data_IF_546690807608
#
_entry.id   IF_546690807608
#
_cell.length_a   1.000
_cell.length_b   1.000
_cell.length_c   1.000
_cell.angle_alpha   90.00
_cell.angle_beta   90.00
_cell.angle_gamma   90.00
#
_symmetry.space_group_name_H-M   'P 1'
#
loop_
_entity.id
_entity.type
_entity.pdbx_description
1 polymer ?
#
# COMPACT_ATOMS: atom_id res chain seq x y z
N UNK A 1 23.96 -0.80 17.91
CA UNK A 1 22.18 -1.30 17.39
C UNK A 1 21.34 -1.67 18.55
N UNK A 2 20.40 -1.85 18.47
CA UNK A 2 19.42 -2.24 18.95
C UNK A 2 19.10 -3.77 18.10
N UNK A 3 19.79 -4.90 19.03
CA UNK A 3 19.66 -5.86 17.69
C UNK A 3 18.31 -6.80 17.52
N UNK A 4 17.46 -6.69 16.76
CA UNK A 4 16.41 -7.83 16.69
C UNK A 4 14.87 -6.59 16.53
N UNK A 5 15.14 -5.71 15.63
CA UNK A 5 13.60 -5.45 15.08
C UNK A 5 13.87 -6.00 13.45
N UNK A 6 13.00 -6.83 13.56
CA UNK A 6 12.75 -7.59 11.95
C UNK A 6 12.39 -6.63 11.00
N UNK A 7 12.75 -6.29 9.70
CA UNK A 7 12.50 -5.13 8.72
C UNK A 7 10.64 -5.39 8.52
N UNK A 8 10.48 -3.50 8.60
CA UNK A 8 9.05 -3.67 8.87
C UNK A 8 8.42 -4.29 7.58
N UNK A 9 9.05 -4.76 6.04
CA UNK A 9 8.50 -5.67 5.19
C UNK A 9 7.97 -7.17 6.05
N UNK A 10 9.01 -7.53 6.91
CA UNK A 10 8.86 -9.29 7.39
C UNK A 10 7.42 -8.81 8.45
N UNK A 11 7.73 -7.77 9.81
CA UNK A 11 6.60 -7.50 10.30
C UNK A 11 5.18 -7.40 9.42
N UNK A 12 5.14 -6.47 8.13
CA UNK A 12 3.78 -6.72 7.57
C UNK A 12 3.44 -7.84 7.28
N UNK A 13 4.53 -8.70 6.31
CA UNK A 13 3.88 -10.15 5.89
C UNK A 13 3.39 -10.71 7.15
N UNK A 14 4.29 -10.98 8.54
CA UNK A 14 3.44 -11.84 9.32
C UNK A 14 2.10 -11.18 9.80
N UNK A 15 1.63 -9.90 9.97
CA UNK A 15 0.41 -9.42 9.67
C UNK A 15 -0.62 -9.90 8.69
N UNK A 16 -0.11 -9.91 7.49
CA UNK A 16 -1.31 -10.40 6.34
C UNK A 16 -0.85 -11.34 6.00
N UNK A 17 -0.18 -12.81 7.10
CA UNK A 17 -0.38 -14.14 7.44
C UNK A 17 -0.89 -14.14 8.87
N UNK A 18 -1.49 -13.49 9.37
CA UNK A 18 -1.78 -14.17 10.64
C UNK A 18 -3.09 -14.01 10.91
N UNK A 19 -4.30 -14.45 9.24
CA UNK A 19 -5.12 -14.91 9.57
C UNK A 19 -5.45 -14.92 7.87
N UNK A 20 -6.18 -15.54 7.56
CA UNK A 20 -6.56 -16.11 6.06
C UNK A 20 -7.91 -15.01 5.42
N UNK A 21 -8.17 -14.05 6.11
CA UNK A 21 -9.16 -12.96 6.10
C UNK A 21 -8.12 -11.91 5.16
N UNK A 22 -8.93 -11.30 3.84
CA UNK A 22 -8.53 -10.26 3.26
C UNK A 22 -8.08 -9.15 3.96
N UNK A 23 -7.04 -8.01 3.39
CA UNK A 23 -6.36 -6.74 4.37
C UNK A 23 -6.55 -5.61 3.27
N UNK A 24 -6.91 -4.95 3.99
CA UNK A 24 -6.15 -3.58 3.01
C UNK A 24 -5.04 -2.71 4.19
N UNK A 25 -4.82 -2.15 3.25
CA UNK A 25 -3.20 -1.09 4.17
C UNK A 25 -3.80 0.36 4.08
N UNK A 26 -3.64 0.99 4.85
CA UNK A 26 -4.22 2.59 4.95
C UNK A 26 -2.80 3.27 5.57
N UNK A 27 -1.90 3.95 4.10
CA UNK A 27 -0.62 4.40 4.17
C UNK A 27 -1.32 6.25 4.44
N UNK A 28 -0.36 6.64 4.95
CA UNK A 28 -0.49 8.29 5.39
C UNK A 28 0.66 8.79 4.90
N UNK A 29 0.66 9.46 3.67
CA UNK A 29 1.41 10.44 3.36
C UNK A 29 1.28 12.28 3.83
N UNK A 30 0.21 12.49 4.29
CA UNK A 30 0.12 13.80 4.67
C UNK A 30 1.62 14.49 5.23
N UNK A 31 1.86 13.69 5.97
CA UNK A 31 3.22 14.68 6.76
C UNK A 31 4.74 13.67 6.06
N UNK A 32 4.35 13.13 4.86
CA UNK A 32 5.91 12.50 4.21
C UNK A 32 6.02 13.08 3.00
N UNK A 33 7.21 13.93 2.70
CA UNK A 33 7.83 14.80 1.46
C UNK A 33 8.46 13.86 0.75
N UNK A 34 8.00 13.18 -0.30
CA UNK A 34 8.62 12.38 -1.03
C UNK A 34 8.18 13.25 -2.32
N UNK A 35 9.91 13.15 -2.80
CA UNK A 35 10.11 13.33 -4.18
C UNK A 35 9.51 12.34 -5.30
N UNK A 36 10.12 13.04 -6.40
CA UNK A 36 10.28 12.38 -7.81
C UNK A 36 10.89 10.78 -8.07
N UNK A 37 12.21 11.00 -7.41
CA UNK A 37 12.96 9.96 -7.04
C UNK A 37 12.52 8.98 -6.21
N UNK A 38 12.26 9.33 -5.36
CA UNK A 38 11.90 8.38 -3.98
C UNK A 38 10.96 7.61 -5.04
N UNK A 39 9.87 8.46 -5.58
CA UNK A 39 8.51 7.35 -5.89
C UNK A 39 8.75 6.58 -7.01
N UNK A 40 9.81 6.82 -8.05
CA UNK A 40 10.27 6.35 -9.11
C UNK A 40 11.02 5.14 -8.67
N UNK A 41 11.99 5.25 -7.08
CA UNK A 41 11.75 3.70 -6.89
C UNK A 41 11.55 3.12 -6.18
N UNK A 42 10.23 3.48 -5.47
CA UNK A 42 9.62 2.91 -4.97
C UNK A 42 8.34 1.94 -5.89
N UNK A 43 8.02 2.62 -6.63
CA UNK A 43 7.39 2.00 -8.19
C UNK A 43 8.15 0.71 -8.58
N UNK A 44 9.85 1.19 -8.60
CA UNK A 44 10.25 -0.08 -9.22
C UNK A 44 10.48 -1.05 -8.65
N UNK A 45 10.92 -1.04 -7.14
CA UNK A 45 10.83 -2.35 -6.29
C UNK A 45 9.60 -2.96 -6.30
N UNK A 46 8.38 -2.34 -6.32
CA UNK A 46 7.15 -3.00 -6.61
C UNK A 46 7.22 -3.55 -7.91
N UNK A 47 7.23 -3.32 -9.02
CA UNK A 47 7.24 -3.74 -10.26
C UNK A 47 8.36 -5.25 -10.72
N UNK A 48 9.53 -5.00 -9.65
CA UNK A 48 10.21 -6.06 -9.51
C UNK A 48 10.00 -7.23 -8.41
N UNK A 49 9.10 -6.98 -7.34
CA UNK A 49 8.45 -8.15 -6.83
C UNK A 49 9.27 -7.83 -5.52
N UNK A 50 10.24 -7.17 -5.28
CA UNK A 50 10.79 -6.48 -4.01
C UNK A 50 9.97 -6.29 -2.86
N UNK A 51 9.05 -5.28 -2.85
CA UNK A 51 8.16 -4.57 -2.44
C UNK A 51 6.76 -6.26 -1.99
N UNK A 52 7.62 -7.25 -1.34
CA UNK A 52 6.80 -8.64 -0.84
C UNK A 52 5.24 -8.45 -0.63
N UNK A 53 5.52 -7.44 0.25
CA UNK A 53 3.89 -7.40 1.39
C UNK A 53 3.07 -7.10 0.39
N UNK A 54 3.09 -6.10 -1.03
CA UNK A 54 2.56 -5.57 -2.81
C UNK A 54 1.52 -6.74 -3.37
N UNK A 55 2.17 -7.97 -3.35
CA UNK A 55 2.19 -8.74 -3.79
C UNK A 55 1.34 -10.19 -3.36
N UNK A 56 0.94 -9.86 -1.84
CA UNK A 56 0.68 -10.93 -0.96
C UNK A 56 -0.86 -11.47 -1.01
N UNK A 57 -1.39 -12.62 -1.41
CA UNK A 57 -2.36 -12.72 -1.61
C UNK A 57 -3.92 -12.04 -0.71
N UNK A 58 -3.53 -11.87 0.68
CA UNK A 58 -4.54 -11.42 1.74
C UNK A 58 -4.45 -9.67 1.84
N UNK A 59 -3.50 -9.12 0.88
CA UNK A 59 -3.39 -7.77 0.95
C UNK A 59 -4.37 -7.34 -0.50
N UNK A 60 -5.74 -6.93 0.02
CA UNK A 60 -6.32 -6.72 -1.47
C UNK A 60 -6.76 -5.24 -1.96
N UNK A 61 -6.31 -4.63 -0.55
CA UNK A 61 -6.66 -2.97 -1.32
C UNK A 61 -5.21 -2.03 -0.29
N UNK A 62 -4.38 -1.05 -1.22
CA UNK A 62 -3.82 0.12 -0.22
C UNK A 62 -4.39 1.33 -0.71
N UNK A 63 -4.58 2.16 0.31
CA UNK A 63 -5.34 3.10 0.08
C UNK A 63 -3.97 4.51 0.76
N UNK A 64 -3.85 5.16 -0.23
CA UNK A 64 -2.95 6.82 -0.06
C UNK A 64 -3.65 7.74 0.45
N UNK A 65 -3.55 7.86 1.91
CA UNK A 65 -3.96 9.50 2.45
C UNK A 65 -3.06 10.42 2.22
N UNK A 66 -3.49 11.08 1.14
CA UNK A 66 -2.39 12.19 0.43
C UNK A 66 -2.62 13.55 0.24
N UNK A 67 -1.89 14.91 -0.03
CA UNK A 67 -2.64 15.50 -0.22
C UNK A 67 -1.66 16.00 -1.54
N UNK A 68 -0.84 14.92 -1.80
CA UNK A 68 0.24 15.44 -2.90
C UNK A 68 0.12 14.63 -4.72
N UNK A 69 -0.31 15.54 -5.51
CA UNK A 69 -0.27 14.83 -6.95
C UNK A 69 0.54 14.08 -7.02
N UNK A 70 2.05 13.94 -6.94
CA UNK A 70 2.78 13.00 -6.74
C UNK A 70 2.71 11.75 -6.42
N UNK A 71 2.03 11.93 -5.43
CA UNK A 71 1.77 10.56 -4.91
C UNK A 71 -0.11 9.88 -5.24
N UNK A 72 -1.00 10.74 -5.60
CA UNK A 72 -2.16 10.27 -6.17
C UNK A 72 -1.50 9.74 -7.56
N UNK A 73 -0.66 10.07 -8.25
CA UNK A 73 -0.62 9.86 -9.21
C UNK A 73 0.35 8.43 -9.40
N UNK A 74 1.15 7.96 -8.36
CA UNK A 74 1.88 6.97 -7.92
C UNK A 74 1.03 5.86 -7.49
N UNK A 75 -0.34 6.18 -7.12
CA UNK A 75 -1.29 5.39 -6.10
C UNK A 75 -1.92 4.99 -7.73
N UNK A 76 -2.31 5.53 -9.06
CA UNK A 76 -3.02 5.56 -9.97
C UNK A 76 -2.31 4.58 -10.67
N UNK A 77 -0.88 5.17 -11.05
CA UNK A 77 0.12 3.92 -11.43
C UNK A 77 0.17 2.17 -10.91
N UNK A 78 -0.10 1.86 -9.49
CA UNK A 78 0.15 0.64 -9.03
C UNK A 78 -1.58 0.37 -9.42
N UNK A 79 -2.10 0.65 -10.65
CA UNK A 79 -2.97 0.31 -11.09
C UNK A 79 -3.00 -0.81 -12.70
N UNK A 80 -1.44 -0.66 -12.55
CA UNK A 80 -1.05 -1.02 -14.39
C UNK A 80 -0.85 -2.79 -13.55
N UNK A 81 -0.84 -3.52 -14.83
CA UNK A 81 -1.21 -4.98 -14.67
C UNK A 81 0.63 -5.18 -14.61
N UNK A 82 1.31 -4.53 -14.61
CA UNK A 82 3.08 -4.89 -14.48
C UNK A 82 3.37 -4.79 -12.33
N UNK A 83 2.06 -3.95 -11.77
CA UNK A 83 2.08 -4.08 -10.07
C UNK A 83 1.26 -5.51 -9.79
N UNK A 84 0.55 -5.83 -10.29
CA UNK A 84 -0.77 -7.17 -9.56
C UNK A 84 -1.58 -7.00 -9.96
N UNK A 85 -2.38 -7.23 -9.18
CA UNK A 85 -3.99 -7.42 -9.31
C UNK A 85 -4.62 -6.30 -7.78
N UNK A 86 -3.41 -5.81 -7.21
CA UNK A 86 -4.05 -5.04 -6.26
C UNK A 86 -4.77 -3.87 -5.98
N UNK A 87 -5.50 -3.89 -5.54
CA UNK A 87 -6.54 -2.01 -5.69
C UNK A 87 -5.66 -1.00 -5.00
N UNK A 88 -5.61 -0.05 -5.62
CA UNK A 88 -5.33 1.29 -4.96
C UNK A 88 -6.11 2.01 -5.66
N UNK A 89 -5.80 3.04 -4.28
CA UNK A 89 -6.58 4.42 -3.68
C UNK A 89 -6.05 5.94 -3.46
N UNK A 90 -6.11 6.75 -4.01
CA UNK A 90 -5.67 7.84 -3.43
C UNK A 90 -6.94 8.73 -2.44
N UNK A 91 -6.96 9.32 -1.25
CA UNK A 91 -7.75 9.99 -0.66
C UNK A 91 -7.12 11.08 0.56
N UNK A 92 -8.06 12.11 0.75
CA UNK A 92 -8.01 12.97 1.13
C UNK A 92 -7.58 13.29 2.99
N UNK A 93 -8.41 11.94 2.79
CA UNK A 93 -8.97 11.57 4.85
C UNK A 93 -8.94 10.36 5.42
N UNK A 94 -8.22 9.66 6.17
CA UNK A 94 -8.83 8.37 6.31
C UNK A 94 -10.21 7.80 7.16
N UNK A 95 -11.08 8.41 7.27
CA UNK A 95 -12.15 8.18 7.14
C UNK A 95 -12.67 7.96 5.63
N UNK A 96 -12.87 8.06 4.48
CA UNK A 96 -12.92 8.56 2.96
C UNK A 96 -12.17 7.48 2.58
N UNK A 97 -11.17 7.19 3.12
CA UNK A 97 -10.19 5.35 2.88
C UNK A 97 -10.69 4.59 3.31
N UNK A 98 -11.56 4.35 4.74
CA UNK A 98 -11.87 3.36 5.06
C UNK A 98 -13.54 3.32 5.17
N UNK A 99 -14.08 4.19 4.25
CA UNK A 99 -15.46 3.96 3.92
C UNK A 99 -15.39 3.17 2.96
N UNK A 100 -14.23 3.31 1.97
CA UNK A 100 -14.37 2.46 1.15
C UNK A 100 -14.06 1.01 0.78
N UNK A 101 -12.64 1.00 1.86
CA UNK A 101 -12.33 -0.15 2.20
C UNK A 101 -13.60 -0.99 3.01
N UNK A 102 -14.08 -0.24 3.52
CA UNK A 102 -15.27 -1.12 4.06
C UNK A 102 -16.66 -1.79 3.38
N UNK A 103 -16.92 -1.07 2.28
CA UNK A 103 -17.49 -1.09 1.10
C UNK A 103 -17.02 -2.31 0.25
N UNK A 104 -15.77 -2.11 -0.05
CA UNK A 104 -15.22 -3.12 -0.96
C UNK A 104 -15.16 -4.85 0.14
N UNK A 105 -14.61 -4.95 1.35
CA UNK A 105 -14.14 -6.03 1.78
C UNK A 105 -16.12 -6.75 2.27
N UNK A 106 -16.88 -5.54 2.49
CA UNK A 106 -18.49 -6.33 2.32
C UNK A 106 -18.49 -6.75 1.04
N UNK A 107 -18.40 -6.60 -0.21
CA UNK A 107 -18.75 -7.26 -0.87
C UNK A 107 -17.79 -8.34 -1.75
N UNK A 108 -16.97 -8.63 -1.15
CA UNK A 108 -15.91 -9.68 -1.58
C UNK A 108 -16.01 -10.76 -0.35
#
# INVERSE_FOLDING_TARGET
MPPDVPPMSEQFIAMLEADDRPKANIIDFREVNLNFSDIVAALGMVAKGEAAPFHHPNLVMVAAVTESALVEMSANALRQVQYGTLRTGSYRTVEAATAEIMQYISKT
#
